data_IF_186107349719
#
_entry.id   IF_186107349719
#
_cell.length_a   1.000
_cell.length_b   1.000
_cell.length_c   1.000
_cell.angle_alpha   90.00
_cell.angle_beta   90.00
_cell.angle_gamma   90.00
#
_symmetry.space_group_name_H-M   'P 1'
#
loop_
_entity.id
_entity.type
_entity.pdbx_description
1 polymer ?
#
# COMPACT_ATOMS: atom_id res chain seq x y z
N UNK A 1 9.24 30.00 -53.54
CA UNK A 1 8.24 30.33 -52.62
C UNK A 1 8.32 28.61 -51.74
N UNK A 2 8.58 28.98 -50.63
CA UNK A 2 8.90 28.33 -49.73
C UNK A 2 8.04 28.70 -48.14
N UNK A 3 7.06 27.15 -48.31
CA UNK A 3 6.19 27.38 -47.27
C UNK A 3 6.64 26.82 -45.97
N UNK A 4 6.74 27.89 -45.19
CA UNK A 4 7.28 27.69 -43.70
C UNK A 4 6.03 27.08 -42.87
N UNK A 5 5.65 25.54 -43.00
CA UNK A 5 4.55 24.70 -41.35
C UNK A 5 5.43 25.13 -40.20
N UNK A 6 4.44 26.00 -39.65
CA UNK A 6 4.53 26.24 -38.24
C UNK A 6 4.36 24.91 -37.91
N UNK A 7 4.65 23.90 -37.11
CA UNK A 7 4.34 22.95 -36.51
C UNK A 7 4.14 23.89 -34.75
N UNK A 8 2.74 23.58 -34.74
CA UNK A 8 2.13 23.75 -33.05
C UNK A 8 2.21 22.42 -32.29
N UNK A 9 3.59 23.08 -31.62
CA UNK A 9 3.76 22.03 -30.35
C UNK A 9 2.65 22.64 -29.08
N UNK A 10 1.73 22.14 -29.22
CA UNK A 10 0.22 21.84 -27.95
C UNK A 10 1.25 21.62 -26.77
N UNK A 11 1.76 22.15 -26.22
CA UNK A 11 2.18 21.94 -24.33
C UNK A 11 0.79 21.64 -23.99
N UNK A 12 0.49 20.33 -23.56
CA UNK A 12 -0.64 19.63 -22.66
C UNK A 12 -0.46 19.99 -21.61
N UNK A 13 -0.82 21.46 -21.20
CA UNK A 13 -0.82 21.67 -19.81
C UNK A 13 -1.57 20.57 -18.99
N UNK A 14 -0.54 19.56 -18.20
CA UNK A 14 -1.08 18.36 -17.73
C UNK A 14 -1.80 18.92 -16.55
N UNK A 15 -2.97 18.39 -15.68
CA UNK A 15 -3.82 18.57 -14.53
C UNK A 15 -2.39 18.12 -13.49
N UNK A 16 -1.98 18.63 -12.78
CA UNK A 16 -1.47 17.54 -11.89
C UNK A 16 -2.14 16.85 -11.31
N UNK A 17 -1.33 15.17 -11.39
CA UNK A 17 -2.23 14.36 -11.21
C UNK A 17 -2.55 14.39 -10.07
N UNK A 18 -3.66 13.52 -9.19
CA UNK A 18 -4.13 12.70 -8.43
C UNK A 18 -2.82 12.57 -7.65
N UNK A 19 -2.43 11.01 -7.52
CA UNK A 19 -0.94 11.48 -6.88
C UNK A 19 -0.31 12.19 -6.48
N UNK A 20 0.15 12.93 -7.60
CA UNK A 20 1.08 13.91 -7.04
C UNK A 20 0.49 14.71 -5.93
N UNK A 21 -0.66 15.40 -6.09
CA UNK A 21 -1.55 16.32 -4.74
C UNK A 21 -1.05 15.54 -3.56
N UNK A 22 -1.79 14.33 -3.41
CA UNK A 22 -1.53 12.99 -2.20
C UNK A 22 0.05 13.46 -2.17
N UNK A 23 0.94 13.51 -2.89
CA UNK A 23 2.53 13.12 -2.56
C UNK A 23 3.04 14.50 -2.01
N UNK A 24 2.42 15.81 -2.37
CA UNK A 24 2.35 16.81 -1.41
C UNK A 24 2.07 17.06 -0.06
N UNK A 25 1.05 16.60 -0.07
CA UNK A 25 0.00 16.43 1.59
C UNK A 25 0.95 15.79 2.11
N UNK A 26 1.36 14.06 1.69
CA UNK A 26 2.18 13.88 2.87
C UNK A 26 3.75 14.19 3.27
N UNK A 27 4.47 15.10 2.26
CA UNK A 27 5.65 15.66 2.11
C UNK A 27 5.01 16.52 3.02
N UNK A 28 4.01 17.52 3.58
CA UNK A 28 3.85 18.52 4.20
C UNK A 28 3.63 17.83 5.69
N UNK A 29 2.54 16.90 5.58
CA UNK A 29 2.61 15.98 7.01
C UNK A 29 3.99 15.47 7.22
N UNK A 30 4.76 14.73 6.66
CA UNK A 30 6.18 14.09 7.04
C UNK A 30 6.97 14.69 6.45
N UNK A 31 7.82 15.83 6.77
CA UNK A 31 8.65 16.25 6.23
C UNK A 31 9.90 15.66 5.46
N UNK A 32 10.58 14.51 6.46
CA UNK A 32 11.05 13.72 5.86
C UNK A 32 11.16 12.96 4.89
N UNK A 33 9.86 12.79 4.45
CA UNK A 33 9.30 11.73 3.54
C UNK A 33 10.26 11.78 1.87
N UNK A 34 10.32 10.33 1.17
CA UNK A 34 10.73 10.09 0.34
C UNK A 34 10.97 8.78 -0.42
N UNK A 35 10.31 9.35 -1.44
CA UNK A 35 10.53 7.62 -2.13
C UNK A 35 11.83 7.40 -2.73
N UNK A 36 11.86 6.18 -2.57
CA UNK A 36 13.42 5.31 -2.91
C UNK A 36 13.32 4.48 -3.43
N UNK A 37 13.87 4.33 -4.68
CA UNK A 37 13.85 2.51 -5.13
C UNK A 37 14.76 2.13 -4.40
N UNK A 38 13.98 0.54 -4.55
CA UNK A 38 14.95 -0.64 -3.51
C UNK A 38 15.85 -1.03 -4.07
N UNK A 39 16.35 -1.11 -5.50
CA UNK A 39 17.23 -1.35 -5.80
C UNK A 39 18.46 -0.88 -5.61
N UNK A 40 19.56 -1.32 -4.88
CA UNK A 40 20.77 -0.91 -4.97
C UNK A 40 21.11 -0.48 -3.24
N UNK A 41 19.89 -0.96 -2.20
CA UNK A 41 19.93 -0.08 -0.72
C UNK A 41 20.56 -1.67 -0.29
N UNK A 42 21.86 -2.07 0.34
CA UNK A 42 22.28 -3.68 1.41
C UNK A 42 21.32 -3.62 2.33
N UNK A 43 20.59 -2.66 3.02
CA UNK A 43 19.61 -3.11 3.86
C UNK A 43 18.67 -3.69 3.63
N UNK A 44 17.84 -3.48 2.18
CA UNK A 44 16.58 -4.01 1.72
C UNK A 44 16.69 -5.42 0.96
N UNK A 45 18.30 -5.71 0.65
CA UNK A 45 18.86 -7.25 -0.10
C UNK A 45 18.77 -7.94 1.67
N UNK A 46 19.39 -7.61 2.37
CA UNK A 46 19.89 -8.28 3.93
C UNK A 46 17.94 -8.44 4.24
N UNK A 47 16.98 -7.57 5.06
CA UNK A 47 15.80 -7.81 4.81
C UNK A 47 15.06 -8.90 3.85
N UNK A 48 15.17 -9.30 2.54
CA UNK A 48 14.98 -9.87 1.25
C UNK A 48 15.19 -11.31 1.90
N UNK A 49 16.90 -11.18 1.95
CA UNK A 49 16.83 -13.02 2.62
C UNK A 49 16.59 -13.11 3.59
N UNK A 50 16.65 -12.16 4.87
CA UNK A 50 16.13 -12.46 6.25
C UNK A 50 14.63 -13.09 5.82
N UNK A 51 13.82 -12.43 5.43
CA UNK A 51 12.36 -12.88 4.87
C UNK A 51 12.24 -14.12 3.93
N UNK A 52 13.12 -14.10 3.00
CA UNK A 52 13.30 -15.81 2.34
C UNK A 52 13.32 -16.89 3.14
N UNK A 53 14.48 -16.40 4.06
CA UNK A 53 14.65 -17.89 5.03
C UNK A 53 13.12 -17.99 6.03
N UNK A 54 12.87 -16.96 6.82
CA UNK A 54 11.56 -17.24 7.74
C UNK A 54 10.52 -17.03 7.07
N UNK A 55 10.10 -16.68 6.01
CA UNK A 55 9.34 -17.68 5.09
C UNK A 55 9.44 -19.17 4.35
N UNK A 56 10.49 -19.51 4.27
CA UNK A 56 10.90 -20.55 3.73
C UNK A 56 10.32 -20.22 2.41
N UNK A 57 11.05 -19.44 1.91
CA UNK A 57 11.27 -18.83 0.08
C UNK A 57 9.82 -18.07 -0.08
N UNK A 58 8.21 -17.88 0.85
CA UNK A 58 7.03 -17.36 0.46
C UNK A 58 7.47 -16.13 0.06
N UNK A 59 8.25 -15.18 0.37
CA UNK A 59 8.40 -13.88 0.26
C UNK A 59 9.75 -13.78 -0.86
N UNK A 60 9.84 -14.93 -2.13
CA UNK A 60 10.86 -14.29 -2.69
C UNK A 60 10.79 -13.50 -3.89
N UNK A 61 9.29 -12.18 -3.86
CA UNK A 61 9.02 -11.24 -4.80
C UNK A 61 8.98 -9.94 -4.07
N UNK A 62 10.09 -9.75 -2.27
CA UNK A 62 9.82 -9.04 -1.59
C UNK A 62 10.47 -7.46 -2.54
N UNK A 63 11.91 -7.76 -3.94
CA UNK A 63 12.34 -6.18 -3.95
C UNK A 63 11.84 -5.92 -5.16
N UNK A 64 11.01 -7.16 -6.09
CA UNK A 64 9.92 -6.75 -7.19
C UNK A 64 8.70 -6.48 -6.79
N UNK A 65 8.03 -6.45 -6.07
CA UNK A 65 6.72 -6.95 -6.08
C UNK A 65 6.56 -6.02 -4.80
N UNK A 66 6.80 -5.70 -3.77
CA UNK A 66 5.94 -5.15 -2.65
C UNK A 66 7.11 -3.56 -2.28
N UNK A 67 5.81 -2.61 -1.79
CA UNK A 67 6.61 -1.26 -1.66
C UNK A 67 6.57 -1.53 -0.15
N UNK A 68 7.57 -0.94 0.61
CA UNK A 68 8.11 -0.76 2.09
C UNK A 68 8.35 0.88 2.49
N UNK A 69 7.72 1.29 3.38
CA UNK A 69 8.01 2.21 4.62
C UNK A 69 8.46 1.58 5.61
N UNK A 70 9.81 2.44 5.60
CA UNK A 70 10.83 2.29 6.16
C UNK A 70 11.90 3.36 6.54
N UNK A 71 11.54 3.89 8.20
CA UNK A 71 12.79 4.68 8.77
C UNK A 71 11.77 6.38 8.26
N UNK A 72 10.00 6.17 7.93
CA UNK A 72 9.99 7.52 7.41
C UNK A 72 10.33 7.56 5.73
N UNK A 73 10.60 6.50 4.96
CA UNK A 73 10.98 6.62 3.41
C UNK A 73 10.22 5.40 2.92
N UNK A 74 9.38 5.66 1.66
CA UNK A 74 8.52 4.84 1.09
C UNK A 74 9.98 4.01 -0.37
N UNK A 75 9.71 2.64 0.00
CA UNK A 75 11.21 2.21 -0.71
C UNK A 75 10.19 1.84 -1.90
N UNK A 76 10.31 1.62 -2.94
CA UNK A 76 9.55 1.29 -4.25
C UNK A 76 10.34 0.11 -5.14
N UNK A 77 9.41 -0.49 -5.57
CA UNK A 77 9.80 -1.62 -6.11
C UNK A 77 9.60 -1.32 -7.96
N UNK A 78 10.60 -1.78 -8.61
CA UNK A 78 9.80 -1.80 -10.04
C UNK A 78 8.40 -1.40 -10.87
N UNK A 79 7.94 -2.05 -10.02
CA UNK A 79 6.49 -2.11 -10.53
C UNK A 79 6.12 -0.73 -10.58
N UNK A 80 6.38 0.27 -9.92
CA UNK A 80 6.54 1.48 -9.61
C UNK A 80 6.17 2.24 -10.89
N UNK A 81 7.51 1.98 -11.68
CA UNK A 81 7.20 2.50 -12.89
C UNK A 81 6.03 2.76 -14.15
N UNK A 82 5.62 1.19 -13.65
CA UNK A 82 4.83 0.67 -15.10
C UNK A 82 2.86 1.05 -13.92
N UNK A 83 3.02 1.72 -12.66
CA UNK A 83 1.65 2.02 -12.23
C UNK A 83 1.10 3.41 -13.01
N UNK A 84 0.05 3.45 -12.96
CA UNK A 84 -1.01 4.53 -13.54
C UNK A 84 -0.83 5.80 -12.11
N UNK A 85 -1.65 6.83 -12.52
CA UNK A 85 -1.95 7.46 -11.70
C UNK A 85 -2.65 7.00 -10.34
N UNK A 86 -3.87 6.52 -10.57
CA UNK A 86 -4.82 5.71 -9.75
C UNK A 86 -3.90 4.55 -8.72
N UNK A 87 -3.51 3.72 -9.25
CA UNK A 87 -2.68 3.06 -8.67
C UNK A 87 -1.79 3.47 -7.71
N UNK A 88 -0.87 4.84 -8.33
CA UNK A 88 0.11 5.39 -7.20
C UNK A 88 -0.81 5.74 -6.32
N UNK A 89 -2.01 6.62 -6.31
CA UNK A 89 -2.70 6.74 -5.66
C UNK A 89 -3.23 6.43 -4.38
N UNK A 90 -3.83 5.04 -4.99
CA UNK A 90 -4.16 3.80 -4.14
C UNK A 90 -3.06 3.58 -2.70
N UNK A 91 -1.67 3.13 -3.79
CA UNK A 91 -0.67 2.95 -2.49
C UNK A 91 -0.51 3.92 -1.63
N UNK A 92 -0.32 5.07 -2.44
CA UNK A 92 0.60 6.06 -1.37
C UNK A 92 -0.94 7.02 -0.17
N UNK A 93 -2.09 6.24 -0.37
CA UNK A 93 -2.99 6.15 0.47
C UNK A 93 -3.09 4.89 1.74
N UNK A 94 -2.39 3.91 1.10
CA UNK A 94 -2.16 2.72 2.02
C UNK A 94 -0.80 3.11 3.26
N UNK A 95 0.24 3.37 2.49
CA UNK A 95 1.72 4.02 2.82
C UNK A 95 1.20 5.22 3.80
N UNK A 96 0.26 6.22 3.33
CA UNK A 96 0.08 7.12 4.74
C UNK A 96 -0.62 6.88 6.10
N UNK A 97 -1.23 5.56 5.62
CA UNK A 97 -1.36 5.03 6.64
C UNK A 97 -0.16 4.26 7.77
N UNK A 98 0.42 3.46 7.45
CA UNK A 98 2.08 2.97 7.77
C UNK A 98 2.78 4.43 8.31
N UNK A 99 2.85 5.48 7.85
CA UNK A 99 3.38 6.75 8.12
C UNK A 99 3.00 7.00 9.61
N UNK A 100 1.37 7.05 9.09
CA UNK A 100 0.79 7.60 10.82
C UNK A 100 1.12 6.91 11.61
N UNK A 101 0.97 5.39 11.68
CA UNK A 101 0.94 4.14 12.63
C UNK A 101 2.33 4.44 13.01
N UNK A 102 3.63 4.58 12.60
CA UNK A 102 4.53 4.85 12.62
C UNK A 102 4.98 6.00 13.88
N UNK A 103 4.37 7.59 12.99
CA UNK A 103 4.26 8.73 14.22
C UNK A 103 3.30 8.57 15.60
N UNK A 104 2.58 7.76 15.83
CA UNK A 104 1.88 7.15 16.73
C UNK A 104 2.19 6.32 18.01
N UNK A 105 3.21 5.25 17.48
CA UNK A 105 3.63 4.41 17.91
C UNK A 105 5.30 4.18 18.54
N UNK A 106 6.11 5.16 17.36
CA UNK A 106 7.59 5.02 16.92
C UNK A 106 8.09 4.16 16.25
N UNK A 107 9.09 3.91 15.74
CA UNK A 107 9.66 3.37 15.25
C UNK A 107 9.84 1.56 16.06
N UNK A 108 10.35 1.86 16.75
CA UNK A 108 10.98 0.13 17.46
C UNK A 108 9.44 -0.38 18.09
N UNK A 109 8.97 0.34 18.37
CA UNK A 109 7.60 -0.30 18.86
C UNK A 109 6.82 -0.88 17.53
N UNK A 110 6.78 -0.44 16.28
CA UNK A 110 6.03 -0.76 15.10
C UNK A 110 6.82 -1.78 14.69
N UNK A 111 8.35 -1.77 14.50
CA UNK A 111 8.91 -3.23 14.10
C UNK A 111 8.87 -4.03 15.18
N UNK A 112 8.85 -3.85 16.36
CA UNK A 112 8.52 -5.31 17.41
C UNK A 112 6.98 -5.72 16.72
N UNK A 113 5.95 -5.09 16.82
CA UNK A 113 5.23 -5.36 16.34
C UNK A 113 4.42 -5.95 14.86
N UNK A 114 6.05 -5.25 14.02
CA UNK A 114 5.71 -6.33 12.68
C UNK A 114 6.23 -7.41 12.96
N UNK A 115 7.31 -7.51 13.09
CA UNK A 115 8.10 -8.60 13.01
C UNK A 115 8.01 -9.89 14.01
N UNK A 116 7.14 -9.56 15.66
CA UNK A 116 6.68 -10.48 16.58
C UNK A 116 5.61 -11.19 16.09
N UNK A 117 5.75 -12.47 15.24
CA UNK A 117 4.53 -13.39 15.68
C UNK A 117 4.71 -13.73 17.20
N UNK A 118 2.89 -13.47 17.33
CA UNK A 118 2.95 -14.04 18.73
C UNK A 118 3.23 -15.50 18.94
N UNK A 119 4.70 -16.23 19.02
CA UNK A 119 4.55 -17.30 19.02
C UNK A 119 4.31 -17.99 20.77
N UNK A 120 3.70 -19.15 20.39
CA UNK A 120 3.76 -20.48 19.67
C UNK A 120 2.70 -20.53 18.24
N UNK A 121 1.63 -19.30 18.26
CA UNK A 121 0.35 -19.76 17.77
C UNK A 121 0.29 -19.31 15.97
N UNK A 122 1.13 -19.11 15.61
CA UNK A 122 1.37 -18.29 13.77
C UNK A 122 0.14 -17.28 13.55
N UNK A 123 0.01 -16.41 14.50
CA UNK A 123 -1.09 -15.47 14.65
C UNK A 123 -0.46 -14.29 14.99
N UNK A 124 -0.02 -13.54 13.64
CA UNK A 124 0.83 -11.95 14.32
C UNK A 124 -0.40 -11.37 14.00
N UNK A 125 -0.91 -10.93 15.56
CA UNK A 125 -2.50 -9.97 15.34
C UNK A 125 -1.89 -8.91 15.33
N UNK A 126 -1.42 -8.11 16.39
CA UNK A 126 -0.45 -6.85 15.63
C UNK A 126 -0.27 -6.48 14.23
N UNK A 127 0.46 -7.20 13.32
CA UNK A 127 0.73 -7.24 11.86
C UNK A 127 -0.55 -7.18 11.50
N UNK A 128 -1.50 -7.81 11.78
CA UNK A 128 -2.67 -8.33 10.80
C UNK A 128 -3.84 -7.04 11.38
N UNK A 129 -3.62 -5.84 12.23
CA UNK A 129 -4.27 -5.18 12.80
C UNK A 129 -3.56 -3.89 12.51
N UNK A 130 -2.30 -3.66 11.97
CA UNK A 130 -1.40 -2.46 11.38
C UNK A 130 -2.20 -2.63 10.01
N UNK A 131 -1.54 -4.08 9.21
CA UNK A 131 -2.11 -3.76 7.94
C UNK A 131 -3.53 -3.73 7.65
N UNK A 132 -4.26 -3.96 8.23
CA UNK A 132 -6.05 -3.60 8.34
C UNK A 132 -6.42 -2.23 8.04
N UNK A 133 -5.70 -1.41 8.97
CA UNK A 133 -6.10 -0.44 8.98
C UNK A 133 -5.74 0.62 7.47
N UNK A 134 -4.52 -0.29 7.01
CA UNK A 134 -4.01 0.54 5.91
C UNK A 134 -4.81 -0.31 4.80
N UNK A 135 -5.16 -1.40 4.67
CA UNK A 135 -5.87 -1.65 3.62
C UNK A 135 -7.64 -1.17 3.64
N UNK A 136 -8.33 -0.94 4.83
CA UNK A 136 -9.33 -0.14 5.00
C UNK A 136 -9.03 1.00 3.75
N UNK A 137 -8.11 1.86 3.96
CA UNK A 137 -7.74 2.60 2.88
C UNK A 137 -7.96 2.39 1.93
N UNK A 138 -6.95 1.28 1.58
CA UNK A 138 -6.88 0.76 -0.11
C UNK A 138 -8.45 0.62 -0.89
N UNK A 139 -9.06 -0.07 0.35
CA UNK A 139 -10.28 -0.16 -0.27
C UNK A 139 -11.37 0.83 -0.58
N UNK A 140 -11.58 1.56 0.49
CA UNK A 140 -11.57 3.36 0.52
C UNK A 140 -11.41 3.96 -0.89
N UNK A 141 -9.52 4.10 -1.29
CA UNK A 141 -9.47 4.29 -2.06
C UNK A 141 -9.60 4.05 -3.79
N UNK A 142 -9.73 3.15 -3.56
CA UNK A 142 -10.21 1.87 -4.54
C UNK A 142 -12.11 2.49 -5.03
N UNK A 143 -12.63 2.51 -4.22
CA UNK A 143 -13.87 2.88 -4.29
C UNK A 143 -14.05 4.41 -4.61
N UNK A 144 -13.39 5.06 -4.71
CA UNK A 144 -13.08 6.29 -4.65
C UNK A 144 -12.49 6.90 -6.21
N UNK A 145 -11.58 5.73 -6.99
CA UNK A 145 -11.43 6.46 -8.22
C UNK A 145 -11.73 5.75 -9.17
N UNK A 146 -11.98 3.95 -8.44
CA UNK A 146 -12.96 3.11 -9.88
C UNK A 146 -13.85 2.38 -9.43
N UNK A 147 -14.49 3.05 -8.60
CA UNK A 147 -15.67 2.54 -8.15
C UNK A 147 -16.11 1.32 -6.73
N UNK A 148 -17.20 1.25 -6.68
CA UNK A 148 -17.22 0.36 -5.22
C UNK A 148 -17.17 -1.16 -6.43
N UNK A 149 -17.59 -1.24 -7.05
CA UNK A 149 -17.44 -3.04 -7.92
C UNK A 149 -15.71 -3.08 -8.12
N UNK A 150 -14.93 -2.14 -8.31
CA UNK A 150 -13.50 -2.75 -8.41
C UNK A 150 -13.13 -2.85 -6.80
N UNK A 151 -13.69 -1.91 -5.67
CA UNK A 151 -13.22 -2.24 -4.29
C UNK A 151 -14.07 -3.56 -4.05
N UNK A 152 -14.67 -3.80 -4.57
CA UNK A 152 -15.65 -5.33 -3.95
C UNK A 152 -14.77 -6.77 -4.59
N UNK A 153 -14.00 -5.89 -5.51
CA UNK A 153 -12.86 -7.15 -6.48
C UNK A 153 -11.93 -6.97 -5.88
N UNK A 154 -11.31 -6.74 -5.15
CA UNK A 154 -10.32 -6.72 -4.34
C UNK A 154 -9.90 -8.00 -2.73
N UNK A 155 -11.47 -8.44 -2.11
CA UNK A 155 -11.66 -8.94 -1.15
C UNK A 155 -10.87 -10.38 -1.27
N UNK A 156 -10.70 -11.16 -2.42
CA UNK A 156 -9.75 -12.46 -2.70
C UNK A 156 -8.56 -12.10 -2.74
N UNK A 157 -7.90 -11.42 -2.94
CA UNK A 157 -6.57 -10.60 -3.13
C UNK A 157 -6.28 -10.32 -1.54
N UNK A 158 -6.99 -9.89 -0.76
CA UNK A 158 -6.60 -9.07 0.37
C UNK A 158 -6.77 -10.85 1.38
N UNK A 159 -7.82 -11.63 1.41
CA UNK A 159 -8.04 -13.05 1.96
C UNK A 159 -6.62 -13.61 2.09
N UNK A 160 -5.89 -13.69 0.31
CA UNK A 160 -5.33 -14.29 0.40
C UNK A 160 -3.90 -13.60 0.63
N UNK A 161 -3.42 -12.55 0.86
CA UNK A 161 -2.37 -11.66 1.17
C UNK A 161 -2.39 -12.03 3.12
N UNK A 162 -3.32 -12.20 3.73
CA UNK A 162 -3.89 -12.42 5.11
C UNK A 162 -3.43 -13.61 5.66
N UNK A 163 -4.09 -14.77 4.79
CA UNK A 163 -4.14 -16.23 5.18
C UNK A 163 -2.65 -16.95 4.73
N UNK A 164 -2.19 -16.33 3.22
CA UNK A 164 -1.26 -16.74 2.70
C UNK A 164 0.54 -16.71 3.13
N UNK A 165 1.53 -16.87 2.37
CA UNK A 165 3.06 -16.77 2.95
C UNK A 165 3.32 -15.54 2.36
N UNK A 166 2.70 -14.87 2.03
CA UNK A 166 3.15 -13.64 0.93
C UNK A 166 3.24 -12.83 2.42
N UNK A 167 2.58 -12.74 3.23
CA UNK A 167 2.89 -11.75 4.49
C UNK A 167 3.38 -13.01 5.61
N UNK A 168 3.40 -14.10 5.58
CA UNK A 168 3.89 -15.74 6.86
C UNK A 168 2.47 -15.69 7.35
N UNK A 169 1.38 -16.28 6.95
CA UNK A 169 0.50 -16.10 7.20
C UNK A 169 -0.13 -15.37 8.66
N UNK A 170 -0.21 -14.34 8.55
CA UNK A 170 -0.38 -13.55 9.58
C UNK A 170 -1.51 -13.61 10.29
N UNK A 171 -2.67 -13.67 9.31
CA UNK A 171 -3.99 -13.67 9.99
C UNK A 171 -4.94 -15.18 9.57
N UNK A 172 -4.55 -16.12 9.74
CA UNK A 172 -5.58 -17.70 9.15
C UNK A 172 -6.62 -18.11 9.19
N UNK A 173 -7.23 -16.74 9.47
CA UNK A 173 -8.68 -17.28 9.77
C UNK A 173 -9.88 -16.17 8.39
N UNK A 174 -9.63 -17.09 6.85
CA UNK A 174 -10.11 -16.31 5.79
C UNK A 174 -11.95 -15.53 6.19
N UNK A 175 -12.33 -16.64 7.33
CA UNK A 175 -13.87 -15.55 7.15
C UNK A 175 -13.77 -14.70 8.26
N UNK A 176 -12.99 -14.22 9.08
CA UNK A 176 -12.80 -13.20 9.57
C UNK A 176 -12.25 -11.97 8.92
N UNK A 177 -11.43 -11.85 7.68
CA UNK A 177 -10.86 -11.24 7.00
C UNK A 177 -12.15 -10.79 6.11
N UNK A 178 -12.92 -11.64 5.66
CA UNK A 178 -13.80 -11.70 4.71
C UNK A 178 -14.98 -10.77 5.37
N UNK A 179 -15.49 -11.25 6.51
CA UNK A 179 -16.13 -10.12 7.33
C UNK A 179 -15.81 -9.01 7.29
N UNK A 180 -14.77 -8.62 8.02
CA UNK A 180 -13.85 -7.51 8.17
C UNK A 180 -14.05 -6.60 6.73
N UNK A 181 -13.74 -7.63 5.60
CA UNK A 181 -13.79 -6.54 4.62
C UNK A 181 -15.74 -6.42 4.06
N UNK A 182 -16.45 -7.01 4.48
CA UNK A 182 -17.90 -7.04 3.88
C UNK A 182 -18.40 -5.52 4.59
N UNK A 183 -17.60 -5.44 6.01
CA UNK A 183 -18.24 -4.34 7.20
C UNK A 183 -17.97 -2.91 6.52
N UNK A 184 -16.14 -3.20 6.20
CA UNK A 184 -15.73 -1.89 5.16
C UNK A 184 -16.99 -1.51 4.05
N UNK A 185 -17.24 -2.45 2.81
CA UNK A 185 -17.97 -2.39 1.72
C UNK A 185 -19.43 -1.65 2.23
N UNK A 186 -20.13 -2.15 3.36
CA UNK A 186 -21.32 -2.00 4.02
C UNK A 186 -21.05 -0.66 4.42
N UNK A 187 -19.90 -0.04 4.87
CA UNK A 187 -19.85 0.93 5.47
C UNK A 187 -19.86 1.96 3.85
N UNK A 188 -18.91 2.15 2.78
CA UNK A 188 -18.92 2.97 2.30
C UNK A 188 -20.65 2.67 1.56
N UNK A 189 -21.11 1.55 1.42
CA UNK A 189 -22.62 1.70 0.48
C UNK A 189 -23.44 2.72 0.99
N UNK A 190 -23.58 2.50 2.57
CA UNK A 190 -23.96 3.38 3.51
C UNK A 190 -23.97 4.89 2.97
N UNK A 191 -22.45 5.42 3.14
CA UNK A 191 -21.99 6.65 2.73
C UNK A 191 -22.06 7.08 1.09
N UNK A 192 -22.44 6.09 0.29
CA UNK A 192 -23.09 6.95 -0.83
C UNK A 192 -24.40 6.69 -1.03
N UNK A 193 -25.32 6.10 -0.05
CA UNK A 193 -26.65 6.53 -0.46
C UNK A 193 -27.07 7.90 0.06
N UNK A 194 -28.10 8.80 -0.57
CA UNK A 194 -28.51 10.05 -0.45
C UNK A 194 -29.59 9.80 0.80
N UNK A 195 -28.86 10.83 2.02
CA UNK A 195 -29.97 11.19 2.76
C UNK A 195 -31.57 11.16 2.83
N UNK A 196 -32.40 10.27 3.04
CA UNK A 196 -34.04 11.40 3.26
C UNK A 196 -34.16 12.68 3.36
#
# INVERSE_FOLDING_TARGET
MAETAHGSSSAKSGAVGRHERLLDEIRVEFPSFEIRAKRGFPLQRAIAVALAIVTLGGQRGYLSRYHTVLFGKLYVSDAWKGMDDDDRYILLRHERVHLRQRRRMGDLTMALVYLFPILPLFVAWGRARIEWEAYIETIRATAEVRGLDAARALESEIVRRYVGPDYGWMWPFPRAVRRWFGDVIQSLEAEGRPRP
#
